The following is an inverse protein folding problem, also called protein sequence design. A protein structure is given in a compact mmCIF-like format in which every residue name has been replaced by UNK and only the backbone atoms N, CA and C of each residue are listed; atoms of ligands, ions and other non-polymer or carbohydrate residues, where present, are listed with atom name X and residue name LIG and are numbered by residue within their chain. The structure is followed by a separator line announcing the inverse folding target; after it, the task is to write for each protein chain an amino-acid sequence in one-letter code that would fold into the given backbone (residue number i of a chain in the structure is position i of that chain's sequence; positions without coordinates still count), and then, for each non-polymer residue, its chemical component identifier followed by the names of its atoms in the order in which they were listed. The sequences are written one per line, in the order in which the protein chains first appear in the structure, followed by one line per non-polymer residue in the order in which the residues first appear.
data_IF_071588160303
#
_entry.id   IF_071588160303
#
_cell.length_a   1.000
_cell.length_b   1.000
_cell.length_c   1.000
_cell.angle_alpha   90.00
_cell.angle_beta   90.00
_cell.angle_gamma   90.00
#
_symmetry.space_group_name_H-M   'P 1'
#
loop_
_entity.id
_entity.type
_entity.pdbx_description
1 polymer ?
#
# COMPACT_ATOMS: atom_id res chain seq x y z
N UNK A 1 -10.56 -10.76 0.95
CA UNK A 1 -10.14 -9.51 0.02
C UNK A 1 -9.70 -10.49 -1.26
N UNK A 2 -10.61 -9.87 -2.67
CA UNK A 2 -10.19 -10.79 -3.62
C UNK A 2 -8.70 -9.89 -4.35
N UNK A 3 -7.68 -10.90 -4.70
CA UNK A 3 -6.74 -9.79 -5.79
C UNK A 3 -7.05 -9.25 -6.86
N UNK A 4 -7.24 -7.77 -6.92
CA UNK A 4 -7.75 -7.40 -8.24
C UNK A 4 -6.66 -8.00 -9.57
N UNK A 5 -5.57 -8.21 -9.16
CA UNK A 5 -4.29 -8.40 -10.06
C UNK A 5 -4.27 -10.11 -9.90
N UNK A 6 -5.16 -11.44 -9.49
CA UNK A 6 -5.36 -12.28 -9.76
C UNK A 6 -5.57 -12.62 -11.19
N UNK A 7 -5.22 -13.67 -11.99
CA UNK A 7 -5.28 -14.23 -13.25
C UNK A 7 -6.43 -14.23 -13.96
N UNK A 8 -7.42 -14.50 -12.96
CA UNK A 8 -9.02 -14.70 -13.76
C UNK A 8 -9.36 -13.31 -13.56
N UNK A 9 -8.99 -12.25 -13.49
CA UNK A 9 -9.88 -10.98 -13.27
C UNK A 9 -9.20 -10.47 -14.68
N UNK A 10 -9.98 -9.80 -15.82
CA UNK A 10 -9.41 -9.62 -17.18
C UNK A 10 -9.01 -7.83 -16.90
N UNK A 11 -8.21 -7.77 -17.74
CA UNK A 11 -7.17 -6.47 -17.79
C UNK A 11 -8.10 -5.53 -18.19
N UNK A 12 -8.79 -5.38 -18.83
CA UNK A 12 -9.85 -4.10 -18.87
C UNK A 12 -10.97 -3.83 -17.83
N UNK A 13 -11.03 -5.31 -17.20
CA UNK A 13 -12.10 -4.78 -15.49
C UNK A 13 -10.96 -4.28 -14.92
N UNK A 14 -10.06 -4.53 -14.63
CA UNK A 14 -8.81 -3.65 -13.82
C UNK A 14 -8.92 -2.45 -14.23
N UNK A 15 -9.02 -1.80 -15.63
CA UNK A 15 -8.62 -0.51 -16.31
C UNK A 15 -10.24 -0.08 -15.63
N UNK A 16 -11.34 -0.36 -15.42
CA UNK A 16 -12.64 -0.05 -15.43
C UNK A 16 -12.18 0.33 -13.83
N UNK A 17 -12.36 -0.36 -13.03
CA UNK A 17 -12.00 -0.24 -11.30
C UNK A 17 -11.08 1.24 -11.23
N UNK A 18 -9.87 1.09 -11.74
CA UNK A 18 -9.13 2.69 -11.87
C UNK A 18 -9.78 3.49 -12.22
N UNK A 19 -10.51 3.64 -13.76
CA UNK A 19 -11.37 4.78 -13.86
C UNK A 19 -12.56 5.29 -12.83
N UNK A 20 -13.08 4.70 -11.79
CA UNK A 20 -14.34 4.47 -10.70
C UNK A 20 -13.29 5.55 -9.52
N UNK A 21 -11.87 4.70 -9.31
CA UNK A 21 -11.34 5.25 -8.28
C UNK A 21 -10.55 6.27 -8.17
N UNK A 22 -10.19 7.26 -9.66
CA UNK A 22 -9.91 8.08 -10.35
C UNK A 22 -11.11 9.07 -9.66
N UNK A 23 -12.27 8.81 -10.34
CA UNK A 23 -13.62 9.88 -10.52
C UNK A 23 -13.89 9.91 -8.99
N UNK A 24 -13.59 9.06 -8.02
CA UNK A 24 -14.39 9.18 -6.89
C UNK A 24 -12.86 9.34 -5.43
N UNK A 25 -12.53 10.79 -5.83
CA UNK A 25 -11.16 11.42 -5.33
C UNK A 25 -11.14 11.72 -3.88
N UNK A 26 -12.45 11.61 -3.31
CA UNK A 26 -12.96 11.54 -2.27
C UNK A 26 -12.41 10.35 -1.18
N UNK A 27 -12.32 9.55 -2.07
CA UNK A 27 -11.47 8.00 -0.78
C UNK A 27 -10.01 8.01 -1.33
N UNK A 28 -9.40 7.31 0.09
CA UNK A 28 -8.32 6.81 -0.42
C UNK A 28 -8.55 5.05 -0.44
N UNK A 29 -7.68 4.55 -1.38
CA UNK A 29 -8.29 3.34 -1.93
C UNK A 29 -6.80 2.73 -1.61
N UNK A 30 -6.90 1.54 -0.89
CA UNK A 30 -5.35 0.40 -0.13
C UNK A 30 -5.44 -0.54 -1.01
N UNK A 31 -5.05 -0.95 -2.20
CA UNK A 31 -4.77 -1.74 -3.25
C UNK A 31 -3.62 -2.74 -3.13
N UNK A 32 -3.96 -4.02 -2.59
CA UNK A 32 -3.08 -5.41 -2.24
C UNK A 32 -3.28 -6.38 -3.09
N UNK A 33 -1.59 -6.46 -3.38
CA UNK A 33 -1.66 -7.80 -4.29
C UNK A 33 -0.50 -8.89 -3.54
N UNK A 34 -0.19 -10.41 -4.07
CA UNK A 34 1.10 -10.64 -4.10
C UNK A 34 1.04 -11.05 -5.52
N UNK A 35 0.44 -11.14 -6.66
CA UNK A 35 0.88 -10.85 -8.16
C UNK A 35 1.25 -9.52 -8.52
N UNK A 36 2.97 -8.92 -8.10
CA UNK A 36 3.30 -8.13 -8.08
C UNK A 36 3.93 -7.69 -9.99
N UNK A 37 4.28 -9.20 -10.38
CA UNK A 37 4.65 -9.32 -11.85
C UNK A 37 3.84 -8.60 -12.64
N UNK A 38 2.52 -9.46 -12.14
CA UNK A 38 1.10 -8.64 -13.48
C UNK A 38 0.72 -7.02 -12.66
N UNK A 39 1.16 -7.24 -11.77
CA UNK A 39 0.87 -5.46 -11.40
C UNK A 39 2.00 -4.80 -11.85
N UNK A 40 3.33 -5.08 -12.33
CA UNK A 40 4.21 -4.34 -13.15
C UNK A 40 4.26 -4.25 -14.25
N UNK A 41 3.70 -5.40 -15.17
CA UNK A 41 3.35 -5.51 -16.34
C UNK A 41 1.79 -4.83 -16.73
N UNK A 42 0.65 -4.32 -16.25
CA UNK A 42 -0.35 -3.22 -16.24
C UNK A 42 0.41 -2.13 -16.39
N UNK A 43 1.11 -1.98 -15.44
CA UNK A 43 1.50 -0.20 -14.69
C UNK A 43 1.00 0.81 -15.42
N UNK A 44 1.68 0.75 -16.83
CA UNK A 44 1.89 1.69 -18.10
C UNK A 44 0.45 1.90 -18.44
N UNK A 45 -0.44 1.05 -18.02
CA UNK A 45 -1.95 0.58 -18.43
C UNK A 45 -2.95 1.63 -17.66
N UNK A 46 -2.58 1.48 -16.44
CA UNK A 46 -3.49 1.89 -14.68
C UNK A 46 -3.01 3.69 -14.78
N UNK A 47 -4.04 4.20 -14.91
CA UNK A 47 -4.20 5.96 -14.50
C UNK A 47 -3.73 5.61 -13.03
N UNK A 48 -2.55 6.06 -12.65
CA UNK A 48 -2.63 6.15 -10.74
C UNK A 48 -2.87 7.55 -10.56
N UNK A 49 -3.00 7.60 -9.55
CA UNK A 49 -3.71 8.97 -8.61
C UNK A 49 -3.35 8.75 -7.22
N UNK A 50 -3.16 9.99 -6.63
CA UNK A 50 -2.60 9.80 -5.45
C UNK A 50 -3.23 9.29 -4.18
N UNK A 51 -4.49 8.95 -4.31
CA UNK A 51 -5.68 8.46 -3.34
C UNK A 51 -5.78 6.96 -3.88
N UNK A 52 -4.86 6.11 -4.92
CA UNK A 52 -4.79 5.30 -4.85
C UNK A 52 -3.55 4.63 -5.02
N UNK A 53 -3.35 4.11 -3.63
CA UNK A 53 -2.41 2.91 -2.58
C UNK A 53 -2.07 2.07 -3.01
N UNK A 54 -0.67 1.78 -3.72
CA UNK A 54 -0.59 0.35 -3.71
C UNK A 54 0.27 -0.40 -3.07
N UNK A 55 0.25 -1.46 -3.00
CA UNK A 55 0.87 -2.43 -2.29
C UNK A 55 1.15 -3.59 -2.30
N UNK A 56 2.63 -4.29 -2.01
CA UNK A 56 2.63 -5.88 -2.12
C UNK A 56 2.82 -6.80 -0.84
N UNK A 57 2.36 -7.80 -1.12
CA UNK A 57 2.55 -8.72 0.56
C UNK A 57 3.68 -9.39 0.33
N UNK A 58 4.74 -9.31 1.21
CA UNK A 58 5.96 -10.04 1.01
C UNK A 58 5.89 -10.92 2.69
N UNK A 59 5.45 -11.74 2.65
CA UNK A 59 5.53 -12.70 3.74
C UNK A 59 6.98 -13.41 4.28
N UNK A 60 7.67 -13.45 3.71
CA UNK A 60 8.90 -13.68 3.96
C UNK A 60 10.30 -13.46 2.79
N UNK A 61 11.66 -13.59 3.09
CA UNK A 61 12.80 -13.61 2.60
C UNK A 61 12.21 -13.45 0.38
N UNK A 62 11.89 -15.07 0.18
CA UNK A 62 11.69 -15.46 -0.99
C UNK A 62 10.74 -14.09 -1.90
N UNK A 63 9.93 -13.70 -1.26
CA UNK A 63 9.05 -12.83 -1.78
C UNK A 63 10.04 -11.38 -1.90
N UNK A 64 10.98 -11.12 -1.15
CA UNK A 64 11.38 -9.53 -1.33
C UNK A 64 11.10 -9.02 -2.83
N UNK A 65 11.78 -10.00 -3.78
CA UNK A 65 11.43 -9.08 -5.15
C UNK A 65 10.30 -8.85 -5.72
N UNK A 66 9.21 -8.67 -4.95
CA UNK A 66 8.27 -8.19 -5.18
C UNK A 66 7.59 -6.35 -4.62
N UNK A 67 8.96 -5.92 -3.84
CA UNK A 67 9.23 -4.94 -3.36
C UNK A 67 9.72 -4.21 -4.84
N UNK A 68 10.77 -4.80 -5.41
CA UNK A 68 11.22 -4.25 -6.62
C UNK A 68 10.20 -4.25 -7.38
N UNK A 69 9.34 -5.16 -7.93
CA UNK A 69 8.33 -4.66 -8.28
C UNK A 69 7.41 -3.67 -8.32
N UNK A 70 6.88 -3.62 -7.41
CA UNK A 70 6.01 -2.39 -7.08
C UNK A 70 6.98 -1.09 -6.71
N UNK A 71 8.38 -0.78 -6.63
CA UNK A 71 9.27 0.15 -7.08
C UNK A 71 9.45 0.82 -8.06
N UNK A 72 8.86 -0.14 -9.46
CA UNK A 72 9.02 -0.03 -10.63
C UNK A 72 7.44 0.79 -11.28
N UNK A 73 6.78 0.14 -10.54
CA UNK A 73 5.61 1.06 -10.71
C UNK A 73 5.12 2.51 -10.40
N UNK A 74 4.33 3.24 -11.41
CA UNK A 74 4.08 4.68 -11.08
C UNK A 74 2.86 4.98 -10.00
N UNK A 75 2.46 4.41 -9.24
CA UNK A 75 1.86 4.35 -7.85
C UNK A 75 2.68 5.28 -7.37
N UNK A 76 2.20 6.69 -6.75
CA UNK A 76 2.36 7.65 -6.15
C UNK A 76 2.69 6.99 -4.25
N UNK A 77 2.17 6.11 -3.85
CA UNK A 77 1.96 5.79 -2.44
C UNK A 77 2.12 4.23 -2.89
N UNK A 78 3.38 3.94 -2.16
CA UNK A 78 3.85 2.55 -1.93
C UNK A 78 4.03 1.96 -0.83
N UNK A 79 3.38 1.04 -0.33
CA UNK A 79 3.47 0.41 0.55
C UNK A 79 3.84 -1.39 0.91
N UNK A 80 4.61 -1.88 2.14
CA UNK A 80 4.42 -3.42 2.30
C UNK A 80 3.46 -3.45 2.93
N UNK A 81 3.21 -4.64 2.81
CA UNK A 81 2.07 -5.76 3.66
C UNK A 81 2.62 -6.74 4.21
N UNK A 82 3.63 -6.55 5.16
CA UNK A 82 4.43 -8.07 5.51
C UNK A 82 3.36 -8.53 6.87
N UNK A 83 2.35 -9.26 5.76
CA UNK A 83 1.39 -9.90 5.99
C UNK A 83 1.15 -11.22 5.29
N UNK A 84 0.85 -12.99 5.92
CA UNK A 84 1.07 -12.58 7.33
C UNK A 84 2.49 -12.47 7.60
N UNK A 85 3.38 -12.92 8.02
CA UNK A 85 4.67 -12.70 8.56
C UNK A 85 4.98 -13.70 8.67
N UNK A 86 6.01 -14.29 8.01
CA UNK A 86 6.02 -15.80 8.33
C UNK A 86 7.30 -15.94 8.76
N UNK A 87 8.45 -15.10 8.62
CA UNK A 87 9.65 -15.26 8.97
C UNK A 87 10.56 -14.05 9.28
N UNK A 88 12.06 -13.86 9.40
CA UNK A 88 12.48 -12.81 9.43
C UNK A 88 12.80 -12.01 8.30
N UNK A 89 12.71 -10.89 8.20
CA UNK A 89 13.23 -9.93 7.12
C UNK A 89 14.26 -8.79 7.27
N UNK A 90 15.36 -9.07 7.34
CA UNK A 90 16.58 -8.12 7.83
C UNK A 90 17.02 -7.95 6.34
N UNK A 91 17.70 -6.37 6.46
CA UNK A 91 18.01 -5.49 5.36
C UNK A 91 17.02 -5.29 3.87
N UNK A 92 15.99 -5.10 4.77
CA UNK A 92 14.58 -4.71 3.69
C UNK A 92 15.37 -3.41 3.20
N UNK A 93 15.32 -3.02 1.51
CA UNK A 93 15.36 -2.24 0.67
C UNK A 93 14.34 -1.16 0.77
N UNK A 94 14.21 -0.51 1.70
CA UNK A 94 13.08 0.29 2.10
C UNK A 94 12.71 2.18 0.51
N UNK A 95 14.03 2.14 0.22
CA UNK A 95 13.96 2.94 -0.58
C UNK A 95 12.90 3.20 -1.65
N UNK A 96 12.28 4.43 -1.50
CA UNK A 96 11.09 4.68 -2.53
C UNK A 96 9.79 3.68 -2.06
N UNK A 97 9.71 3.16 -0.93
CA UNK A 97 8.74 2.77 -0.01
C UNK A 97 7.89 3.53 0.89
N UNK A 98 6.79 4.02 1.35
CA UNK A 98 6.06 5.25 1.94
C UNK A 98 5.57 4.56 3.15
N UNK A 99 5.22 3.05 3.39
CA UNK A 99 4.43 2.82 4.70
C UNK A 99 4.98 1.11 4.09
N UNK A 100 4.90 0.89 5.83
CA UNK A 100 5.43 -0.45 6.35
C UNK A 100 4.50 -0.83 7.20
N UNK A 101 3.29 -2.43 6.79
CA UNK A 101 2.95 -2.77 7.88
C UNK A 101 3.05 -4.34 8.45
N UNK A 102 2.87 -4.79 9.40
CA UNK A 102 3.52 -5.72 10.05
C UNK A 102 2.21 -6.59 10.78
N UNK A 103 1.85 -7.93 10.27
CA UNK A 103 0.98 -8.71 11.28
C UNK A 103 0.63 -10.04 10.99
N UNK A 104 0.85 -10.49 12.24
CA UNK A 104 1.12 -12.35 12.11
C UNK A 104 -0.80 -12.82 11.44
N UNK A 105 -0.48 -14.07 11.12
CA UNK A 105 -1.71 -14.95 10.27
C UNK A 105 -2.40 -15.00 11.54
N UNK A 106 -3.99 -15.43 11.34
CA UNK A 106 -4.74 -15.38 11.72
C UNK A 106 -6.03 -16.64 11.53
N UNK A 107 -6.47 -17.43 12.89
CA UNK A 107 -7.23 -18.79 12.53
C UNK A 107 -6.93 -20.02 13.03
N UNK A 108 -7.38 -20.97 12.87
CA UNK A 108 -7.21 -21.97 12.86
C UNK A 108 -5.64 -22.44 12.30
N UNK A 109 -4.68 -23.22 13.31
CA UNK A 109 -3.37 -23.53 12.60
C UNK A 109 -3.03 -22.21 12.32
N UNK A 110 -2.71 -20.59 12.63
CA UNK A 110 -2.15 -19.91 12.22
C UNK A 110 -0.84 -19.97 13.32
N UNK A 111 0.25 -19.84 12.07
CA UNK A 111 1.63 -20.17 12.02
C UNK A 111 2.33 -18.81 13.20
N UNK A 112 2.78 -19.02 14.61
CA UNK A 112 3.27 -17.87 15.16
C UNK A 112 4.42 -17.16 14.51
N UNK A 113 4.05 -15.80 14.48
CA UNK A 113 5.26 -14.62 14.51
C UNK A 113 6.06 -14.54 15.85
N UNK A 114 7.41 -14.16 15.21
CA UNK A 114 8.04 -14.07 16.55
C UNK A 114 8.00 -12.48 17.17
N UNK A 115 8.47 -12.00 17.82
CA UNK A 115 8.99 -10.70 18.28
C UNK A 115 9.65 -10.13 17.93
N UNK A 116 11.19 -10.70 17.92
CA UNK A 116 12.25 -10.25 17.38
C UNK A 116 12.34 -9.87 15.78
N UNK A 117 11.71 -10.54 14.97
CA UNK A 117 10.68 -10.22 13.44
C UNK A 117 10.34 -9.25 13.23
N UNK A 118 9.21 -8.96 14.15
CA UNK A 118 8.46 -7.34 13.79
C UNK A 118 9.57 -6.09 14.56
N UNK A 119 10.24 -6.45 15.76
CA UNK A 119 11.05 -5.66 16.63
C UNK A 119 12.05 -4.80 15.61
N UNK A 120 12.55 -5.52 14.37
CA UNK A 120 13.86 -5.96 13.51
C UNK A 120 13.17 -4.53 12.25
N UNK A 121 11.80 -5.11 11.77
CA UNK A 121 11.30 -4.17 10.61
C UNK A 121 11.16 -3.02 11.65
N UNK A 122 10.61 -3.09 12.31
CA UNK A 122 10.18 -1.47 13.29
C UNK A 122 11.80 -0.46 13.26
N UNK A 123 12.26 -1.06 14.08
CA UNK A 123 13.87 -0.39 13.46
C UNK A 123 14.33 -0.08 12.22
N UNK A 124 14.31 -1.09 11.38
CA UNK A 124 14.59 -0.57 10.00
C UNK A 124 13.68 0.37 9.54
N UNK A 125 12.64 0.62 9.66
CA UNK A 125 11.32 1.59 9.81
C UNK A 125 11.96 3.20 9.95
N UNK A 126 11.95 3.01 11.33
CA UNK A 126 12.61 3.79 12.10
C UNK A 126 13.83 4.50 11.39
N UNK A 127 15.00 3.56 11.49
CA UNK A 127 16.03 4.16 11.00
C UNK A 127 15.81 4.93 9.33
N UNK A 128 14.92 4.23 8.33
CA UNK A 128 14.94 4.46 6.80
C UNK A 128 13.76 5.91 7.27
N UNK A 129 13.26 6.64 8.12
CA UNK A 129 12.07 7.62 8.45
C UNK A 129 10.67 6.94 7.55
N UNK A 130 10.51 5.84 7.88
CA UNK A 130 9.01 5.03 7.08
C UNK A 130 7.84 4.80 8.31
N UNK A 131 6.80 5.68 8.01
CA UNK A 131 5.97 5.22 8.87
C UNK A 131 6.09 3.56 8.82
N UNK A 132 5.52 3.18 10.04
CA UNK A 132 5.22 2.00 10.89
C UNK A 132 4.17 1.35 11.00
N UNK A 133 3.41 0.45 10.85
CA UNK A 133 2.14 0.03 11.59
C UNK A 133 2.06 -1.59 12.24
N UNK A 134 2.06 -1.36 13.34
CA UNK A 134 2.13 -2.94 13.74
C UNK A 134 0.18 -3.71 14.09
N UNK A 135 0.00 -4.22 13.22
CA UNK A 135 -1.48 -4.50 13.12
C UNK A 135 -1.90 -5.29 13.83
N UNK A 136 -1.51 -6.78 14.03
CA UNK A 136 -1.36 -7.80 14.91
C UNK A 136 -0.67 -8.92 15.23
N UNK A 137 -0.43 -9.52 16.05
CA UNK A 137 0.22 -11.03 16.67
C UNK A 137 -0.02 -11.82 15.99
N UNK A 138 -1.21 -12.04 15.46
CA UNK A 138 -2.23 -13.48 15.08
C UNK A 138 -2.42 -14.02 16.40
N UNK A 139 -2.84 -15.22 15.42
CA UNK A 139 -3.12 -16.33 16.30
C UNK A 139 -4.81 -17.13 16.03
N UNK A 140 -5.35 -18.07 16.38
CA UNK A 140 -6.23 -18.83 16.44
C UNK A 140 -7.40 -18.15 17.79
N UNK A 141 -7.12 -16.92 18.19
CA UNK A 141 -8.29 -16.29 19.17
C UNK A 141 -7.82 -14.87 18.86
N UNK A 142 -8.70 -14.32 17.60
CA UNK A 142 -8.42 -12.97 16.87
C UNK A 142 -8.62 -11.60 18.13
N UNK A 143 -9.57 -12.46 19.60
CA UNK A 143 -9.48 -11.14 20.88
C UNK A 143 -8.14 -11.10 21.40
N UNK A 144 -7.37 -12.18 21.64
CA UNK A 144 -6.31 -12.45 22.45
C UNK A 144 -4.80 -11.74 21.72
N UNK A 145 -4.78 -11.40 20.45
CA UNK A 145 -3.64 -11.49 19.17
C UNK A 145 -3.29 -10.18 19.67
N UNK A 146 -3.97 -9.31 20.14
CA UNK A 146 -3.57 -8.23 20.54
C UNK A 146 -2.79 -6.88 19.18
N UNK A 147 -2.78 -5.54 19.68
CA UNK A 147 -2.22 -4.62 18.91
C UNK A 147 -0.67 -3.83 19.41
N UNK A 148 -0.84 -4.08 20.78
CA UNK A 148 0.27 -3.59 21.67
C UNK A 148 1.87 -4.63 21.22
N UNK A 149 3.09 -3.60 20.67
CA UNK A 149 3.64 -3.88 20.71
C UNK A 149 5.12 -3.32 21.34
N UNK A 150 5.86 -3.13 22.50
CA UNK A 150 6.56 -2.78 23.17
C UNK A 150 5.43 -1.87 24.79
N UNK A 151 3.96 -2.03 24.88
CA UNK A 151 3.50 -1.80 25.81
C UNK A 151 2.25 -0.52 25.10
N UNK A 152 2.99 -0.12 23.84
CA UNK A 152 1.87 0.53 22.95
C UNK A 152 1.40 0.16 21.57
N UNK A 153 0.27 1.00 20.89
CA UNK A 153 0.49 0.35 19.58
C UNK A 153 1.19 1.59 18.55
N UNK A 154 1.04 0.77 16.94
CA UNK A 154 2.13 1.72 16.52
C UNK A 154 1.32 1.54 14.77
N UNK A 155 0.48 2.67 14.81
CA UNK A 155 -0.19 2.93 14.19
C UNK A 155 -0.59 3.91 12.91
N UNK A 156 0.80 4.11 12.58
CA UNK A 156 1.21 5.35 11.52
C UNK A 156 0.73 5.57 10.58
N UNK A 157 0.96 6.08 9.61
CA UNK A 157 0.56 6.25 8.30
C UNK A 157 1.17 7.23 7.02
N UNK A 158 1.61 7.05 5.89
CA UNK A 158 2.03 7.88 4.95
C UNK A 158 1.35 9.16 5.07
N UNK A 159 2.24 10.16 5.06
CA UNK A 159 1.25 11.37 4.91
C UNK A 159 1.22 11.83 3.68
N UNK A 160 -0.43 12.24 3.33
CA UNK A 160 -0.46 12.34 1.90
C UNK A 160 0.49 13.10 1.12
N UNK A 161 1.21 12.74 -0.24
CA UNK A 161 2.22 14.02 -0.97
C UNK A 161 1.35 14.85 -1.30
N UNK A 162 2.06 15.87 -1.40
CA UNK A 162 1.46 17.14 -1.45
C UNK A 162 1.37 17.58 -3.53
N UNK A 163 0.14 17.79 -3.99
CA UNK A 163 0.04 17.65 -5.12
C UNK A 163 0.80 18.51 -5.92
N UNK A 164 1.80 17.87 -6.56
CA UNK A 164 3.04 18.97 -7.36
C UNK A 164 1.67 19.15 -8.37
N UNK A 165 1.13 20.64 -8.58
CA UNK A 165 0.53 20.71 -9.72
C UNK A 165 1.17 21.45 -10.89
N UNK A 166 1.53 20.94 -11.82
CA UNK A 166 2.44 21.63 -12.88
C UNK A 166 1.68 22.43 -13.53
N UNK A 167 1.45 24.09 -12.99
CA UNK A 167 0.73 24.98 -13.18
C UNK A 167 0.59 25.28 -14.77
N UNK A 168 1.62 24.60 -15.86
CA UNK A 168 1.17 24.45 -17.30
C UNK A 168 0.77 23.29 -17.91
N UNK A 169 0.51 22.07 -16.86
CA UNK A 169 -0.77 21.37 -17.32
C UNK A 169 -1.99 21.25 -16.84
N UNK A 170 -2.80 21.61 -18.15
CA UNK A 170 -4.24 22.26 -18.14
C UNK A 170 -4.93 20.88 -17.01
N UNK A 171 -4.32 19.47 -17.36
CA UNK A 171 -5.02 18.66 -16.81
C UNK A 171 -4.88 18.16 -15.05
N UNK A 172 -3.16 18.94 -14.88
CA UNK A 172 -3.54 18.84 -13.69
C UNK A 172 -4.20 19.37 -12.30
N UNK A 173 -5.09 20.29 -12.82
CA UNK A 173 -5.73 21.38 -11.99
C UNK A 173 -7.04 20.33 -11.96
N UNK A 174 -7.03 19.98 -10.22
CA UNK A 174 -8.41 19.58 -10.02
C UNK A 174 -9.63 20.54 -9.87
N UNK A 175 -10.96 19.92 -11.12
CA UNK A 175 -11.84 20.64 -11.75
C UNK A 175 -12.32 21.26 -10.61
N UNK A 176 -12.08 22.78 -11.10
CA UNK A 176 -13.12 24.01 -10.80
C UNK A 176 -14.24 23.95 -11.54
N UNK A 177 -15.30 23.06 -11.17
CA UNK A 177 -16.65 23.47 -11.60
C UNK A 177 -17.09 24.42 -10.72
N UNK A 178 -17.19 25.59 -11.51
CA UNK A 178 -17.55 26.97 -10.36
C UNK A 178 -17.83 28.21 -11.54
N UNK A 179 -18.77 27.95 -12.07
CA UNK A 179 -19.66 29.56 -12.57
C UNK A 179 -19.26 30.70 -12.88
N UNK A 180 -19.19 31.36 -13.76
CA UNK A 180 -19.32 32.87 -14.48
C UNK A 180 -19.04 33.70 -15.82
N UNK A 181 -20.43 33.53 -16.17
CA UNK A 181 -20.72 34.54 -17.39
C UNK A 181 -20.22 36.25 -17.05
N UNK A 182 -19.27 36.14 -18.07
CA UNK A 182 -18.65 37.57 -17.90
C UNK A 182 -19.95 38.11 -18.58
N UNK A 183 -20.54 38.96 -17.90
CA UNK A 183 -21.83 39.86 -18.83
C UNK A 183 -20.85 40.60 -20.14
N UNK A 184 -20.68 41.10 -20.96
CA UNK A 184 -20.45 42.07 -21.71
C UNK A 184 -21.48 43.01 -22.06
N UNK A 185 -21.06 44.12 -21.80
CA UNK A 185 -21.51 45.08 -22.27
C UNK A 185 -22.55 45.81 -23.86
#
# INVERSE_FOLDING_TARGET
MSDLFHEDVDDVFIQKVFAVMRRAHWHHYQLLTKRSERLLRLDGQLQWQPQIWMGVSVENMDYTYRIDHLRGTHAHTKFLSLEPLLGPLPDLHLTGIDWVIVGGESGPGARPMQYHWVTDIRDQCRAARIPFFFKQWGGAQKRRAGRELDGRTWDEMPSPKPLVVNLFDPSSWPGILGSGEVAAH
#
